data_IF_668189515107
#
_entry.id   IF_668189515107
#
_cell.length_a   1.000
_cell.length_b   1.000
_cell.length_c   1.000
_cell.angle_alpha   90.00
_cell.angle_beta   90.00
_cell.angle_gamma   90.00
#
_symmetry.space_group_name_H-M   'P 1'
#
loop_
_entity.id
_entity.type
_entity.pdbx_description
1 polymer ?
#
# COMPACT_ATOMS: atom_id res chain seq x y z
N UNK A 1 -2.59 -19.73 -23.91
CA UNK A 1 -2.23 -18.80 -23.05
C UNK A 1 -3.10 -18.02 -23.05
N UNK A 2 -3.07 -17.13 -21.60
CA UNK A 2 -4.16 -16.40 -21.38
C UNK A 2 -3.82 -14.80 -22.18
N UNK A 3 -5.03 -13.72 -22.55
CA UNK A 3 -5.05 -12.75 -23.74
C UNK A 3 -3.99 -11.81 -22.99
N UNK A 4 -3.62 -10.87 -23.89
CA UNK A 4 -2.69 -9.51 -23.10
C UNK A 4 -3.42 -8.98 -22.22
N UNK A 5 -4.87 -8.37 -21.72
CA UNK A 5 -5.56 -8.07 -21.32
C UNK A 5 -5.83 -8.93 -19.59
N UNK A 6 -6.05 -10.17 -19.83
CA UNK A 6 -5.68 -10.96 -18.58
C UNK A 6 -4.63 -11.17 -17.65
N UNK A 7 -3.65 -11.08 -18.49
CA UNK A 7 -2.16 -11.02 -18.10
C UNK A 7 -1.90 -9.84 -17.18
N UNK A 8 -2.39 -8.48 -17.47
CA UNK A 8 -2.53 -7.33 -17.18
C UNK A 8 -3.25 -7.55 -15.77
N UNK A 9 -4.19 -7.33 -15.74
CA UNK A 9 -5.00 -7.95 -14.44
C UNK A 9 -5.00 -8.96 -13.73
N UNK A 10 -4.38 -9.89 -13.92
CA UNK A 10 -3.94 -11.19 -13.05
C UNK A 10 -2.54 -11.38 -13.39
N UNK A 11 -1.47 -10.67 -13.00
CA UNK A 11 -0.14 -10.45 -13.15
C UNK A 11 0.36 -12.02 -11.82
N UNK A 12 1.43 -12.81 -12.57
CA UNK A 12 2.12 -13.64 -11.25
C UNK A 12 2.81 -13.01 -10.26
N UNK A 13 2.44 -12.62 -9.05
CA UNK A 13 3.28 -12.27 -8.14
C UNK A 13 2.90 -12.85 -6.96
N UNK A 14 4.31 -12.55 -5.68
CA UNK A 14 4.78 -13.35 -4.90
C UNK A 14 3.37 -12.85 -3.67
N UNK A 15 2.69 -14.14 -2.93
CA UNK A 15 2.23 -13.92 -2.20
C UNK A 15 2.39 -13.02 -1.08
N UNK A 16 4.50 -13.07 -0.51
CA UNK A 16 4.51 -12.92 0.24
C UNK A 16 4.73 -10.80 0.05
N UNK A 17 4.54 -10.46 -1.19
CA UNK A 17 4.77 -8.94 -1.39
C UNK A 17 3.33 -8.48 -0.98
N UNK A 18 2.43 -8.75 -1.08
CA UNK A 18 0.97 -9.05 -0.78
C UNK A 18 0.69 -9.00 0.84
N UNK A 19 1.14 -9.92 1.50
CA UNK A 19 1.39 -9.70 2.91
C UNK A 19 2.43 -9.09 3.42
N UNK A 20 3.49 -8.28 2.82
CA UNK A 20 3.99 -7.47 3.46
C UNK A 20 3.27 -6.13 3.52
N UNK A 21 3.07 -5.76 2.05
CA UNK A 21 1.63 -4.41 2.05
C UNK A 21 0.75 -4.56 3.55
N UNK A 22 0.17 -5.67 3.23
CA UNK A 22 -1.05 -6.01 3.92
C UNK A 22 -0.93 -5.66 5.68
N UNK A 23 0.53 -5.84 5.93
CA UNK A 23 0.96 -5.95 7.80
C UNK A 23 1.27 -4.67 7.68
N UNK A 24 2.05 -3.63 6.68
CA UNK A 24 1.99 -2.25 6.63
C UNK A 24 0.37 -1.42 7.23
N UNK A 25 -0.36 -1.84 5.96
CA UNK A 25 -1.60 -1.10 5.87
C UNK A 25 -2.29 -1.50 7.42
N UNK A 26 -2.40 -2.87 7.91
CA UNK A 26 -3.12 -3.09 8.87
C UNK A 26 -2.56 -2.59 10.15
N UNK A 27 -0.86 -2.25 10.25
CA UNK A 27 -0.18 -1.69 11.62
C UNK A 27 -0.55 0.23 11.51
N UNK A 28 -1.30 0.09 10.55
CA UNK A 28 -0.84 1.72 10.10
C UNK A 28 -2.39 2.28 10.27
N UNK A 29 -3.79 1.76 10.20
CA UNK A 29 -4.71 2.42 10.83
C UNK A 29 -5.18 2.50 12.39
N UNK A 30 -4.56 2.42 12.90
CA UNK A 30 -4.64 2.69 14.65
C UNK A 30 -4.00 4.42 14.63
N UNK A 31 -2.65 4.44 13.47
CA UNK A 31 -2.11 5.52 13.67
C UNK A 31 -2.64 6.70 13.19
N UNK A 32 -3.73 6.04 11.71
CA UNK A 32 -4.51 6.59 11.04
C UNK A 32 -6.09 7.86 11.85
N UNK A 33 -5.97 6.83 12.43
CA UNK A 33 -7.40 6.66 13.40
C UNK A 33 -7.14 7.57 14.18
N UNK A 34 -5.78 7.94 14.80
CA UNK A 34 -5.64 8.52 15.72
C UNK A 34 -5.32 9.88 15.42
N UNK A 35 -4.27 10.16 14.63
CA UNK A 35 -3.38 11.22 14.41
C UNK A 35 -4.07 12.13 13.05
N UNK A 36 -4.89 10.81 11.55
CA UNK A 36 -5.32 11.96 10.63
C UNK A 36 -6.41 11.67 10.76
N UNK A 37 -7.25 10.94 10.53
CA UNK A 37 -8.82 11.09 11.34
C UNK A 37 -9.19 10.88 12.29
N UNK A 38 -8.30 11.69 13.59
CA UNK A 38 -8.72 11.31 14.57
C UNK A 38 -9.65 12.54 15.15
N UNK A 39 -10.62 13.40 14.23
CA UNK A 39 -11.35 14.40 14.32
C UNK A 39 -12.81 13.76 14.71
N UNK A 40 -12.65 12.91 14.58
CA UNK A 40 -14.48 11.66 14.74
C UNK A 40 -14.43 11.41 16.30
N UNK A 41 -13.09 11.23 17.27
CA UNK A 41 -13.33 11.32 18.40
C UNK A 41 -14.11 12.60 19.10
N UNK A 42 -13.55 13.46 18.38
CA UNK A 42 -14.63 15.20 18.79
C UNK A 42 -16.12 15.25 18.13
N UNK A 43 -15.97 14.15 17.18
CA UNK A 43 -17.63 14.24 16.17
C UNK A 43 -18.85 13.65 17.25
N UNK A 44 -17.89 12.83 18.26
CA UNK A 44 -18.83 11.53 19.30
C UNK A 44 -19.70 12.27 20.27
N UNK A 45 -19.98 13.40 20.56
CA UNK A 45 -20.74 14.68 20.71
C UNK A 45 -21.36 15.66 20.17
N UNK A 46 -21.23 15.61 18.91
CA UNK A 46 -21.84 16.95 17.96
C UNK A 46 -22.92 16.15 16.77
N UNK A 47 -24.05 15.22 17.41
CA UNK A 47 -24.81 14.87 16.07
C UNK A 47 -25.82 15.45 15.75
N UNK A 48 -25.74 16.91 16.45
CA UNK A 48 -26.57 18.14 15.58
C UNK A 48 -26.14 18.35 14.39
N UNK A 49 -24.39 18.54 14.08
CA UNK A 49 -24.06 19.23 13.26
C UNK A 49 -23.73 17.99 11.94
N UNK A 50 -23.90 16.87 12.62
CA UNK A 50 -23.89 15.67 11.30
C UNK A 50 -24.45 15.83 10.11
N UNK A 51 -23.38 16.23 8.93
CA UNK A 51 -24.11 16.21 7.46
C UNK A 51 -23.41 15.20 6.41
N UNK A 52 -23.89 13.92 6.50
CA UNK A 52 -23.66 12.97 6.07
C UNK A 52 -23.39 13.11 4.47
N UNK A 53 -22.53 12.30 4.30
CA UNK A 53 -21.54 12.31 3.18
C UNK A 53 -22.14 11.10 1.98
N UNK A 54 -22.37 11.25 0.82
CA UNK A 54 -23.79 10.26 0.33
C UNK A 54 -23.84 8.73 -0.01
N UNK A 55 -22.82 8.46 0.57
CA UNK A 55 -22.86 6.53 0.85
C UNK A 55 -23.83 6.58 2.25
N UNK A 56 -23.02 7.69 3.36
CA UNK A 56 -24.08 7.28 4.59
C UNK A 56 -25.84 7.72 4.64
N UNK A 57 -25.88 9.18 3.42
CA UNK A 57 -27.07 9.47 3.34
C UNK A 57 -28.23 8.09 3.10
N UNK A 58 -27.57 7.62 1.73
CA UNK A 58 -28.24 6.44 1.21
C UNK A 58 -28.54 5.44 2.44
N UNK A 59 -27.42 4.80 3.04
CA UNK A 59 -27.43 4.05 3.76
C UNK A 59 -28.20 4.31 5.28
N UNK A 60 -28.87 5.01 5.48
CA UNK A 60 -29.10 6.09 6.95
C UNK A 60 -28.05 5.74 7.96
N UNK A 61 -26.95 5.74 7.26
CA UNK A 61 -25.79 5.42 8.96
C UNK A 61 -26.15 6.80 9.89
N UNK A 62 -25.87 6.58 11.38
CA UNK A 62 -25.68 7.78 12.43
C UNK A 62 -24.54 7.87 12.42
N UNK A 63 -24.73 8.84 12.65
CA UNK A 63 -23.40 9.75 13.15
C UNK A 63 -22.87 9.62 14.41
N UNK A 64 -21.56 10.04 14.30
CA UNK A 64 -20.54 9.70 15.74
C UNK A 64 -21.63 10.25 16.91
N UNK A 65 -21.75 8.48 17.47
CA UNK A 65 -21.63 8.50 19.14
C UNK A 65 -20.89 7.95 20.21
N UNK A 66 -20.54 7.98 20.72
CA UNK A 66 -19.75 7.64 21.63
C UNK A 66 -19.59 5.79 21.93
N UNK A 67 -20.94 5.37 21.73
CA UNK A 67 -20.47 3.90 21.87
C UNK A 67 -20.33 3.49 20.39
N UNK A 68 -20.57 4.26 19.70
CA UNK A 68 -20.42 3.79 18.61
C UNK A 68 -18.58 4.31 17.84
N UNK A 69 -18.15 5.24 18.08
CA UNK A 69 -16.73 5.46 17.89
C UNK A 69 -16.02 4.48 18.16
N UNK A 70 -16.16 4.19 19.99
CA UNK A 70 -15.33 3.61 20.50
C UNK A 70 -15.72 1.89 20.10
N UNK A 71 -16.47 1.61 19.97
CA UNK A 71 -16.79 0.28 19.56
C UNK A 71 -16.07 0.15 17.84
N UNK A 72 -16.20 1.53 16.90
CA UNK A 72 -15.39 0.43 15.72
C UNK A 72 -14.18 0.95 15.69
N UNK A 73 -13.54 1.90 16.55
CA UNK A 73 -11.72 1.97 17.20
C UNK A 73 -11.24 0.61 17.41
N UNK A 74 -12.39 -0.16 18.77
CA UNK A 74 -11.70 -1.07 19.16
C UNK A 74 -12.27 -2.50 18.11
N UNK A 75 -13.13 -2.49 17.38
CA UNK A 75 -13.22 -3.25 16.19
C UNK A 75 -11.83 -3.51 15.37
N UNK A 76 -11.88 -2.43 14.58
CA UNK A 76 -10.73 -1.77 13.37
C UNK A 76 -9.12 -2.55 14.29
N UNK A 77 -8.70 -1.68 15.59
CA UNK A 77 -7.90 -2.32 15.89
C UNK A 77 -7.42 -3.51 16.44
N UNK A 78 -8.22 -3.94 16.90
CA UNK A 78 -8.34 -5.69 16.64
C UNK A 78 -8.57 -6.51 15.95
N UNK A 79 -9.09 -5.62 14.89
CA UNK A 79 -9.16 -7.03 13.59
C UNK A 79 -8.17 -6.59 13.16
N UNK A 80 -7.46 -5.72 12.93
CA UNK A 80 -5.90 -5.34 11.96
C UNK A 80 -4.98 -6.36 12.69
N UNK A 81 -4.95 -5.53 14.44
CA UNK A 81 -3.88 -6.86 14.62
C UNK A 81 -4.39 -8.19 14.36
N UNK A 82 -5.05 -8.49 14.53
CA UNK A 82 -5.62 -10.70 13.80
C UNK A 82 -4.91 -10.38 12.50
N UNK A 83 -5.85 -9.47 11.43
CA UNK A 83 -5.32 -9.76 9.92
C UNK A 83 -3.60 -9.60 9.96
N UNK A 84 -2.87 -8.38 10.58
CA UNK A 84 -1.91 -8.28 10.37
C UNK A 84 -0.88 -9.77 10.97
N UNK A 85 -1.40 -10.51 12.27
CA UNK A 85 -0.72 -11.66 12.27
C UNK A 85 -1.14 -12.89 11.17
N UNK A 86 -1.70 -12.52 10.71
CA UNK A 86 -2.31 -13.55 9.22
C UNK A 86 -3.50 -14.99 9.71
N UNK A 87 -3.72 -14.72 10.84
CA UNK A 87 -5.05 -15.07 11.50
C UNK A 87 -6.48 -14.37 10.97
N UNK A 88 -6.97 -15.84 10.72
CA UNK A 88 -8.55 -15.35 9.75
C UNK A 88 -8.62 -14.45 8.87
N UNK A 89 -7.83 -14.20 7.98
CA UNK A 89 -7.52 -13.02 6.97
C UNK A 89 -8.35 -12.44 6.41
N UNK A 90 -9.64 -13.39 5.83
CA UNK A 90 -10.92 -13.11 4.98
C UNK A 90 -11.37 -11.95 5.86
N UNK A 91 -11.81 -13.03 6.83
CA UNK A 91 -12.67 -12.41 8.06
C UNK A 91 -12.12 -11.48 9.02
N UNK A 92 -11.48 -11.21 9.44
CA UNK A 92 -10.50 -10.11 9.67
C UNK A 92 -10.24 -9.01 9.20
N UNK A 93 -9.83 -9.16 7.74
CA UNK A 93 -9.69 -8.73 7.07
C UNK A 93 -11.06 -7.90 6.57
N UNK A 94 -11.93 -8.28 6.10
CA UNK A 94 -13.24 -7.80 5.94
C UNK A 94 -14.27 -7.10 6.88
N UNK A 95 -13.81 -7.52 8.74
CA UNK A 95 -14.34 -6.41 9.43
C UNK A 95 -13.46 -5.43 9.43
N UNK A 96 -12.53 -5.56 9.23
CA UNK A 96 -11.47 -4.19 9.09
C UNK A 96 -11.57 -3.18 7.91
N UNK A 97 -11.92 -3.85 6.72
CA UNK A 97 -12.58 -3.00 5.97
C UNK A 97 -13.67 -2.51 5.73
N UNK A 98 -14.86 -2.88 6.47
CA UNK A 98 -16.32 -2.27 6.94
C UNK A 98 -16.53 -1.28 7.95
N UNK A 99 -15.27 -1.52 8.65
CA UNK A 99 -15.46 -0.88 10.11
C UNK A 99 -14.48 0.29 10.10
N UNK A 100 -13.67 0.32 9.19
CA UNK A 100 -12.18 1.63 8.73
C UNK A 100 -13.05 2.37 7.69
N UNK A 101 -13.86 1.67 7.11
CA UNK A 101 -14.54 2.66 5.90
C UNK A 101 -15.78 3.38 6.61
N UNK A 102 -16.49 2.55 7.74
CA UNK A 102 -17.37 3.81 8.67
C UNK A 102 -16.60 4.41 9.38
N UNK A 103 -15.68 4.20 10.04
CA UNK A 103 -14.77 5.56 10.22
C UNK A 103 -14.27 6.29 9.62
N UNK A 104 -13.46 6.76 8.06
CA UNK A 104 -13.78 7.42 7.47
C UNK A 104 -14.75 7.86 7.12
N UNK A 105 -16.02 6.84 6.69
CA UNK A 105 -17.27 7.95 6.34
C UNK A 105 -17.88 9.06 7.44
N UNK A 106 -17.48 8.72 8.65
CA UNK A 106 -17.74 9.35 10.12
C UNK A 106 -17.04 10.87 9.86
N UNK A 107 -15.43 10.37 9.59
CA UNK A 107 -14.31 11.42 9.56
C UNK A 107 -15.15 12.60 8.67
N UNK A 108 -15.14 11.82 7.54
CA UNK A 108 -16.14 12.74 6.50
C UNK A 108 -17.21 13.82 6.43
N UNK A 109 -17.73 13.50 7.24
CA UNK A 109 -19.66 13.96 7.38
C UNK A 109 -19.92 15.09 8.15
N UNK A 110 -18.70 15.84 8.30
CA UNK A 110 -18.29 17.33 9.59
C UNK A 110 -17.96 18.08 8.70
N UNK A 111 -18.07 18.15 7.20
CA UNK A 111 -17.84 19.36 6.35
C UNK A 111 -16.66 19.13 5.60
N UNK A 112 -15.93 18.12 5.89
CA UNK A 112 -14.21 18.00 5.75
C UNK A 112 -14.02 16.76 4.51
N UNK A 113 -13.96 16.84 3.36
CA UNK A 113 -13.79 15.53 2.53
C UNK A 113 -12.40 15.78 2.02
N UNK A 114 -11.76 14.65 2.10
CA UNK A 114 -10.06 14.12 1.95
C UNK A 114 -10.16 12.80 1.05
N UNK A 115 -9.66 13.21 0.09
CA UNK A 115 -9.26 12.39 -0.92
C UNK A 115 -8.58 11.34 -1.16
N UNK A 116 -7.20 11.30 -0.36
CA UNK A 116 -6.16 11.07 0.21
C UNK A 116 -6.38 8.97 0.57
N UNK A 117 -7.74 8.94 1.31
CA UNK A 117 -8.06 7.58 1.88
C UNK A 117 -8.51 6.69 0.61
N UNK A 118 -8.62 7.00 -0.47
CA UNK A 118 -9.09 5.99 -1.86
C UNK A 118 -8.78 4.86 -1.79
N UNK A 119 -7.17 4.84 -1.99
CA UNK A 119 -6.24 4.20 -1.87
C UNK A 119 -6.11 2.98 -0.67
N UNK A 120 -6.43 3.47 0.49
CA UNK A 120 -6.41 2.63 1.63
C UNK A 120 -7.76 1.40 1.47
N UNK A 121 -9.14 2.78 1.66
CA UNK A 121 -9.89 1.97 1.90
C UNK A 121 -9.46 0.60 0.52
N UNK A 122 -9.72 0.69 -0.47
CA UNK A 122 -9.89 -0.12 -1.89
C UNK A 122 -9.03 -1.51 -1.53
N UNK A 123 -7.49 -0.72 -0.76
CA UNK A 123 -6.38 -1.90 -0.50
C UNK A 123 -7.07 -2.97 0.76
N UNK A 124 -8.14 -2.38 1.34
CA UNK A 124 -8.75 -2.78 2.74
C UNK A 124 -9.74 -3.72 2.20
N UNK A 125 -10.39 -3.84 1.48
CA UNK A 125 -11.27 -5.04 0.43
C UNK A 125 -10.43 -5.69 -0.35
N UNK A 126 -9.19 -5.33 -0.70
CA UNK A 126 -8.38 -6.24 -1.95
C UNK A 126 -7.53 -7.11 -1.02
N UNK A 127 -7.41 -6.74 0.06
CA UNK A 127 -6.34 -7.70 1.05
C UNK A 127 -7.31 -8.71 0.95
N UNK A 128 -8.14 -8.77 1.56
CA UNK A 128 -8.99 -10.12 1.80
C UNK A 128 -9.19 -11.12 1.25
N UNK A 129 -9.39 -10.86 -0.25
CA UNK A 129 -9.53 -12.27 -1.38
C UNK A 129 -8.28 -12.87 -1.92
N UNK A 130 -7.22 -12.33 -1.45
CA UNK A 130 -6.07 -13.10 -1.36
C UNK A 130 -5.97 -14.25 -0.52
N UNK A 131 -6.79 -14.56 0.93
CA UNK A 131 -6.94 -15.61 1.75
C UNK A 131 -5.36 -15.82 2.75
N UNK A 132 -5.06 -17.21 2.75
CA UNK A 132 -3.55 -17.30 3.44
C UNK A 132 -2.70 -17.12 2.96
N UNK A 133 -2.03 -16.21 2.76
CA UNK A 133 -0.62 -16.09 2.46
C UNK A 133 0.23 -16.27 3.12
N UNK A 134 0.34 -17.73 3.42
CA UNK A 134 1.25 -18.03 4.95
C UNK A 134 2.52 -18.13 4.25
N UNK A 135 3.62 -17.62 4.98
CA UNK A 135 4.93 -17.60 4.75
C UNK A 135 5.43 -18.86 5.04
N UNK A 136 4.67 -20.17 5.28
CA UNK A 136 5.27 -20.95 4.93
C UNK A 136 5.05 -21.92 3.50
N UNK A 137 5.22 -21.43 2.84
CA UNK A 137 6.19 -21.90 1.48
C UNK A 137 7.46 -21.22 1.33
N UNK A 138 8.64 -21.00 1.89
CA UNK A 138 9.72 -20.60 1.71
C UNK A 138 10.37 -22.08 1.30
N UNK A 139 10.76 -22.51 0.65
CA UNK A 139 12.17 -23.63 0.50
C UNK A 139 13.06 -22.83 1.76
N UNK A 140 13.25 -23.43 2.74
CA UNK A 140 13.87 -22.63 3.87
C UNK A 140 15.57 -22.90 2.78
N UNK A 141 16.10 -21.64 3.19
CA UNK A 141 17.08 -21.59 1.99
C UNK A 141 18.56 -22.72 2.78
N UNK A 142 18.23 -24.07 3.39
CA UNK A 142 19.12 -25.02 3.86
C UNK A 142 18.70 -26.18 3.12
N UNK A 143 18.45 -26.73 1.74
CA UNK A 143 18.31 -27.74 1.12
C UNK A 143 19.16 -27.35 0.11
N UNK A 144 20.50 -27.81 0.33
CA UNK A 144 21.49 -28.34 -0.51
C UNK A 144 20.74 -29.40 -1.74
N UNK A 145 20.13 -28.73 -2.79
CA UNK A 145 19.67 -29.28 -4.18
C UNK A 145 21.43 -30.06 -4.79
N UNK A 146 21.19 -31.41 -4.12
CA UNK A 146 22.17 -32.33 -4.74
C UNK A 146 21.38 -32.66 -6.02
N UNK A 147 21.20 -32.46 -6.99
CA UNK A 147 21.22 -32.51 -8.41
C UNK A 147 22.04 -33.53 -8.48
N UNK A 148 21.42 -34.51 -7.93
CA UNK A 148 22.21 -36.20 -8.62
C UNK A 148 20.81 -36.60 -9.84
N UNK A 149 21.98 -36.57 -11.11
CA UNK A 149 20.99 -37.25 -12.15
C UNK A 149 20.68 -38.36 -12.74
N UNK A 150 19.48 -38.79 -12.80
CA UNK A 150 19.13 -39.76 -12.48
C UNK A 150 20.05 -40.75 -13.24
N UNK A 151 20.57 -41.99 -12.99
CA UNK A 151 20.74 -43.43 -13.40
C UNK A 151 19.68 -43.83 -13.53
N UNK A 152 19.42 -44.21 -15.27
CA UNK A 152 18.90 -45.50 -15.39
C UNK A 152 18.56 -46.30 -15.04
N UNK A 153 17.94 -47.01 -13.77
CA UNK A 153 17.42 -48.07 -13.51
C UNK A 153 16.45 -48.74 -13.16
N UNK A 154 15.22 -49.10 -13.99
CA UNK A 154 14.67 -50.24 -13.01
C UNK A 154 13.31 -49.83 -11.99
N UNK A 155 12.43 -50.07 -12.92
CA UNK A 155 10.71 -49.74 -11.94
C UNK A 155 10.97 -51.52 -11.39
N UNK A 156 10.06 -51.88 -10.42
CA UNK A 156 8.66 -51.75 -10.20
C UNK A 156 8.64 -51.64 -8.20
N UNK A 157 7.62 -50.68 -7.50
CA UNK A 157 6.47 -51.48 -7.29
C UNK A 157 5.44 -50.53 -6.76
N UNK A 158 4.68 -50.54 -6.40
CA UNK A 158 3.23 -50.02 -6.13
C UNK A 158 3.38 -50.12 -4.66
N UNK A 159 3.46 -48.47 -3.84
CA UNK A 159 3.71 -48.17 -2.56
C UNK A 159 2.68 -47.10 -2.64
N UNK A 160 1.46 -46.91 -2.37
CA UNK A 160 -0.23 -46.21 -2.08
C UNK A 160 0.31 -45.34 -0.99
N UNK A 161 1.35 -43.67 -1.62
CA UNK A 161 1.48 -42.41 -0.67
C UNK A 161 0.51 -41.65 -1.23
N UNK A 162 -0.86 -41.49 -0.65
CA UNK A 162 -1.70 -40.81 -0.24
C UNK A 162 -1.20 -39.50 0.43
N UNK A 163 -0.21 -38.98 -0.69
CA UNK A 163 0.30 -37.09 -1.16
C UNK A 163 0.00 -36.32 -2.10
N UNK A 164 -1.49 -35.63 -1.70
CA UNK A 164 -2.09 -35.02 -2.34
C UNK A 164 -1.04 -33.78 -3.01
N UNK A 165 0.23 -33.70 -3.35
CA UNK A 165 0.37 -32.77 -4.12
C UNK A 165 -0.29 -31.67 -4.89
N UNK A 166 -0.39 -30.42 -3.95
CA UNK A 166 -1.05 -29.50 -5.05
C UNK A 166 -0.73 -29.47 -6.51
N UNK A 167 -1.77 -29.51 -7.21
CA UNK A 167 -1.81 -29.49 -8.76
C UNK A 167 -1.06 -28.57 -8.79
N UNK A 168 -0.34 -28.39 -10.43
CA UNK A 168 0.70 -26.91 -10.54
C UNK A 168 -0.48 -25.92 -10.70
N UNK A 169 -1.96 -25.91 -11.22
CA UNK A 169 -3.05 -25.11 -10.67
C UNK A 169 -3.46 -24.25 -9.41
N UNK A 170 -3.09 -24.80 -8.72
CA UNK A 170 -2.68 -24.04 -7.50
C UNK A 170 -2.16 -22.92 -6.91
N UNK A 171 -0.78 -23.42 -7.34
CA UNK A 171 0.11 -21.82 -7.00
C UNK A 171 -0.14 -20.93 -7.95
N UNK A 172 -0.32 -21.44 -9.41
CA UNK A 172 -0.65 -20.10 -10.28
C UNK A 172 -1.92 -19.43 -10.15
N UNK A 173 -2.87 -19.87 -9.20
CA UNK A 173 -4.12 -19.16 -9.06
C UNK A 173 -4.13 -17.79 -7.84
N UNK A 174 -3.73 -18.77 -6.81
CA UNK A 174 -2.78 -17.71 -5.55
C UNK A 174 -1.93 -16.90 -5.94
N UNK A 175 -0.86 -16.75 -7.27
CA UNK A 175 -0.20 -15.61 -7.76
C UNK A 175 -0.96 -14.87 -8.63
N UNK A 176 -2.17 -15.06 -9.31
CA UNK A 176 -2.90 -14.61 -10.05
C UNK A 176 -4.14 -13.82 -8.63
N UNK A 177 -4.33 -14.44 -8.06
CA UNK A 177 -4.98 -13.59 -6.82
C UNK A 177 -4.30 -12.41 -6.40
N UNK A 178 -2.97 -12.27 -5.79
CA UNK A 178 -1.58 -11.61 -5.60
C UNK A 178 -1.89 -10.33 -6.53
N UNK A 179 -1.78 -10.79 -7.66
CA UNK A 179 -1.64 -9.65 -8.96
C UNK A 179 -2.55 -8.80 -9.29
N UNK A 180 -3.61 -9.61 -9.33
CA UNK A 180 -4.92 -8.81 -9.08
C UNK A 180 -5.33 -7.65 -7.73
N UNK A 181 -4.84 -8.21 -6.78
CA UNK A 181 -4.98 -7.63 -5.73
C UNK A 181 -4.18 -6.37 -5.65
N UNK A 182 -3.26 -6.67 -5.92
CA UNK A 182 -2.03 -5.79 -6.29
C UNK A 182 -2.50 -3.99 -7.05
N UNK A 183 -2.96 -4.82 -8.65
CA UNK A 183 -3.14 -4.23 -9.45
C UNK A 183 -4.76 -3.08 -9.36
N UNK A 184 -5.65 -3.82 -8.24
CA UNK A 184 -6.50 -2.41 -7.79
C UNK A 184 -5.60 -1.60 -6.80
N UNK A 185 -4.88 -2.03 -6.24
CA UNK A 185 -4.06 -0.88 -5.09
C UNK A 185 -3.27 0.05 -6.07
N UNK A 186 -2.63 -0.48 -7.16
CA UNK A 186 -1.90 0.43 -8.10
C UNK A 186 -2.84 1.37 -8.88
N UNK A 187 -3.92 1.04 -9.44
CA UNK A 187 -4.94 1.58 -10.47
C UNK A 187 -5.77 2.62 -8.92
N UNK A 188 -5.91 2.07 -7.90
CA UNK A 188 -6.03 3.22 -6.88
C UNK A 188 -5.32 4.50 -6.40
N UNK A 189 -4.31 4.25 -6.35
CA UNK A 189 -3.32 5.11 -6.36
C UNK A 189 -3.24 6.11 -7.42
N UNK A 190 -3.38 5.31 -9.03
CA UNK A 190 -3.40 6.65 -9.64
C UNK A 190 -4.37 7.34 -9.68
N UNK A 191 -5.27 6.63 -9.64
CA UNK A 191 -6.76 7.29 -9.85
C UNK A 191 -6.86 8.17 -8.94
N UNK A 192 -6.38 8.36 -7.66
CA UNK A 192 -6.55 9.46 -6.33
C UNK A 192 -5.60 10.49 -7.09
N UNK A 193 -4.27 10.04 -7.56
CA UNK A 193 -3.16 11.43 -8.32
C UNK A 193 -4.26 11.98 -9.50
N UNK A 194 -4.54 10.83 -10.01
CA UNK A 194 -5.73 11.52 -11.01
C UNK A 194 -6.72 12.23 -11.36
N UNK A 195 -7.52 11.70 -10.42
CA UNK A 195 -8.96 12.53 -9.68
C UNK A 195 -8.59 14.27 -8.86
N UNK A 196 -7.36 14.07 -8.46
CA UNK A 196 -7.28 14.80 -7.68
C UNK A 196 -7.06 16.18 -9.08
N UNK A 197 -6.12 15.75 -9.69
CA UNK A 197 -6.04 16.89 -11.09
C UNK A 197 -7.45 17.22 -11.44
N UNK A 198 -8.22 16.29 -12.00
CA UNK A 198 -9.14 16.28 -12.37
C UNK A 198 -10.09 17.26 -11.66
N UNK A 199 -10.11 17.31 -10.22
CA UNK A 199 -11.07 18.18 -9.45
C UNK A 199 -10.85 19.54 -9.16
N UNK A 200 -9.39 19.59 -9.75
CA UNK A 200 -8.63 21.38 -9.73
C UNK A 200 -9.16 21.72 -11.01
N UNK A 201 -9.17 21.01 -12.00
CA UNK A 201 -9.57 21.87 -13.43
C UNK A 201 -10.95 22.21 -13.30
N UNK A 202 -11.78 21.03 -12.69
CA UNK A 202 -13.45 20.74 -12.48
C UNK A 202 -13.70 22.63 -11.87
N UNK A 203 -13.05 22.58 -10.27
CA UNK A 203 -13.59 23.34 -9.40
C UNK A 203 -12.92 24.80 -9.67
N UNK A 204 -11.83 24.84 -10.11
CA UNK A 204 -11.05 26.29 -10.38
C UNK A 204 -10.22 26.53 -11.74
N UNK A 205 -11.05 25.62 -12.86
CA UNK A 205 -10.73 25.98 -13.95
C UNK A 205 -9.63 25.92 -14.45
N UNK A 206 -9.57 26.04 -15.85
CA UNK A 206 -8.20 25.83 -16.52
C UNK A 206 -7.02 26.80 -16.26
N UNK A 207 -7.57 27.86 -15.60
CA UNK A 207 -6.10 28.63 -15.75
C UNK A 207 -5.75 28.61 -13.81
N UNK A 208 -6.39 27.21 -13.03
CA UNK A 208 -5.88 26.96 -12.06
C UNK A 208 -4.49 27.08 -11.64
N UNK A 209 -3.60 26.54 -12.77
CA UNK A 209 -2.55 26.57 -11.99
C UNK A 209 -1.69 27.82 -12.39
N UNK A 210 -2.23 29.00 -13.15
CA UNK A 210 -1.34 30.15 -13.63
C UNK A 210 -2.22 30.95 -12.35
N UNK A 211 -3.11 30.13 -11.34
CA UNK A 211 -3.42 31.23 -9.94
C UNK A 211 -2.90 31.20 -8.97
N UNK A 212 -3.34 31.79 -7.89
CA UNK A 212 -2.72 32.38 -6.92
C UNK A 212 -2.82 31.07 -5.34
N UNK A 213 -3.55 29.74 -6.02
CA UNK A 213 -4.05 28.73 -4.81
C UNK A 213 -2.40 28.25 -4.20
N UNK A 214 -1.06 28.42 -4.76
CA UNK A 214 -0.14 27.82 -3.66
C UNK A 214 0.18 29.22 -2.62
N UNK A 215 0.34 30.34 -3.67
CA UNK A 215 0.47 31.42 -2.23
C UNK A 215 -0.45 31.42 -1.38
N UNK A 216 -1.77 31.35 -1.48
CA UNK A 216 -2.54 31.31 -0.75
C UNK A 216 -2.32 30.30 0.62
N UNK A 217 -2.23 28.92 -0.17
CA UNK A 217 -1.57 27.93 0.69
C UNK A 217 -0.67 27.56 1.76
N UNK A 218 0.66 28.77 1.07
CA UNK A 218 1.57 28.65 1.53
C UNK A 218 1.49 29.97 2.65
N UNK A 219 1.12 31.44 2.93
CA UNK A 219 0.97 32.08 3.39
C UNK A 219 0.05 31.87 4.75
N UNK A 220 -1.06 31.04 4.02
CA UNK A 220 -2.45 30.53 5.11
C UNK A 220 -1.69 29.21 6.16
N UNK A 221 -0.53 28.40 5.48
CA UNK A 221 0.52 27.42 6.95
C UNK A 221 1.10 28.57 7.47
N UNK A 222 2.06 29.07 6.98
CA UNK A 222 3.20 29.79 7.46
C UNK A 222 4.82 29.00 7.85
N UNK A 223 4.75 28.41 7.14
CA UNK A 223 5.70 27.18 7.31
C UNK A 223 7.33 28.22 7.17
N UNK A 224 7.99 27.67 7.64
CA UNK A 224 9.29 28.15 7.06
C UNK A 224 9.88 27.67 5.81
N UNK A 225 10.14 26.45 5.19
CA UNK A 225 9.87 26.15 3.82
C UNK A 225 9.05 26.56 3.34
N UNK A 226 8.01 26.56 3.43
CA UNK A 226 6.66 27.38 2.55
C UNK A 226 7.34 29.00 2.17
N UNK A 227 7.82 29.35 3.55
CA UNK A 227 8.25 31.20 3.17
C UNK A 227 9.34 31.07 1.94
N UNK A 228 10.60 30.22 2.54
CA UNK A 228 11.70 29.88 1.28
C UNK A 228 11.39 29.67 0.17
N UNK A 229 10.27 29.32 -0.45
CA UNK A 229 10.28 28.51 -2.05
C UNK A 229 9.24 30.35 -1.93
N UNK A 230 8.19 30.66 -1.24
CA UNK A 230 7.34 31.84 -1.85
C UNK A 230 8.65 33.41 -2.42
N UNK A 231 9.73 32.78 -1.53
CA UNK A 231 10.45 34.10 -1.83
C UNK A 231 11.40 33.46 -3.35
N UNK A 232 11.26 33.11 -4.01
CA UNK A 232 11.81 32.51 -5.08
C UNK A 232 10.92 32.44 -6.38
N UNK A 233 11.45 33.74 -7.04
CA UNK A 233 10.36 34.33 -8.51
C UNK A 233 9.63 33.24 -9.19
N UNK A 234 8.73 33.30 -9.46
CA UNK A 234 8.47 31.74 -10.20
C UNK A 234 8.14 30.29 -9.58
N UNK A 235 8.68 30.51 -8.82
CA UNK A 235 8.50 28.87 -7.95
C UNK A 235 7.04 28.19 -7.56
N UNK A 236 6.35 29.27 -7.10
CA UNK A 236 5.14 28.67 -6.98
C UNK A 236 4.24 28.55 -8.12
N UNK A 237 4.04 28.92 -9.31
CA UNK A 237 3.41 29.19 -10.82
C UNK A 237 4.31 27.74 -11.14
N UNK A 238 5.30 27.36 -11.27
CA UNK A 238 6.06 26.49 -11.78
C UNK A 238 5.33 25.35 -10.78
N UNK A 239 5.49 25.16 -9.75
CA UNK A 239 5.03 24.19 -9.09
C UNK A 239 3.84 23.55 -8.83
N UNK A 240 2.91 24.75 -9.15
CA UNK A 240 1.53 24.63 -9.54
C UNK A 240 1.26 23.54 -10.62
N UNK A 241 2.20 23.94 -11.87
CA UNK A 241 2.30 22.98 -13.09
C UNK A 241 2.59 21.50 -12.87
N UNK A 242 3.49 21.88 -12.12
CA UNK A 242 4.34 20.65 -11.89
C UNK A 242 3.28 19.04 -11.20
N UNK A 243 2.42 19.84 -10.47
CA UNK A 243 1.57 19.36 -9.19
C UNK A 243 0.78 18.51 -10.72
N UNK A 244 -0.30 19.62 -11.50
CA UNK A 244 -1.06 19.47 -12.51
C UNK A 244 -0.39 18.39 -14.01
N UNK A 245 0.50 18.55 -14.00
CA UNK A 245 1.67 17.59 -14.69
C UNK A 245 1.61 16.48 -14.73
N UNK A 246 2.04 15.82 -13.31
CA UNK A 246 2.29 15.11 -12.63
C UNK A 246 1.05 14.01 -12.29
N UNK A 247 0.10 14.59 -11.33
CA UNK A 247 -0.74 13.87 -10.76
C UNK A 247 -1.88 13.77 -12.41
N UNK A 248 -1.81 14.40 -13.29
CA UNK A 248 -2.33 14.12 -14.66
C UNK A 248 -1.68 12.95 -15.01
N UNK A 249 -0.15 12.93 -15.12
CA UNK A 249 0.62 11.73 -16.06
C UNK A 249 0.15 10.53 -15.21
N UNK A 250 0.01 10.24 -13.53
CA UNK A 250 0.18 9.52 -12.97
C UNK A 250 -0.22 7.98 -13.27
N UNK A 251 -1.25 7.58 -14.55
CA UNK A 251 -1.64 6.41 -15.11
C UNK A 251 -0.32 5.90 -15.91
N UNK A 252 0.40 6.47 -16.29
CA UNK A 252 1.83 6.39 -16.72
C UNK A 252 2.42 5.39 -15.64
N UNK A 253 2.86 5.40 -14.14
CA UNK A 253 2.75 4.50 -13.07
C UNK A 253 3.22 2.94 -13.90
N UNK A 254 1.20 2.50 -14.48
CA UNK A 254 0.96 1.27 -14.23
C UNK A 254 1.82 0.75 -15.55
N UNK A 255 2.43 1.49 -16.10
CA UNK A 255 3.01 0.76 -17.36
C UNK A 255 4.70 0.76 -17.39
N UNK A 256 4.93 1.57 -16.21
CA UNK A 256 6.86 2.00 -16.16
C UNK A 256 7.06 0.15 -15.65
N UNK A 257 8.31 0.15 -15.73
CA UNK A 257 9.29 -0.60 -15.07
C UNK A 257 10.60 -0.72 -15.22
N UNK A 258 11.20 -1.40 -14.06
CA UNK A 258 12.85 -1.22 -13.93
C UNK A 258 13.39 0.15 -13.09
N UNK A 259 14.18 1.01 -13.78
CA UNK A 259 14.80 2.18 -13.24
C UNK A 259 13.78 2.94 -13.55
N UNK A 260 12.89 3.44 -14.68
CA UNK A 260 11.97 4.32 -14.71
C UNK A 260 10.53 4.21 -13.84
N UNK A 261 10.25 2.83 -13.57
CA UNK A 261 9.15 2.87 -12.17
C UNK A 261 9.61 3.31 -10.82
N UNK A 262 11.07 2.86 -10.53
CA UNK A 262 11.41 3.70 -9.11
C UNK A 262 11.46 4.85 -9.43
N UNK A 263 11.91 6.07 -10.59
CA UNK A 263 12.36 7.15 -10.19
C UNK A 263 10.63 7.65 -10.52
N UNK A 264 9.86 7.01 -10.93
CA UNK A 264 8.50 7.79 -10.54
C UNK A 264 8.32 7.63 -9.07
N UNK A 265 8.40 6.43 -8.68
CA UNK A 265 7.44 6.36 -7.19
C UNK A 265 8.50 7.23 -6.48
N UNK A 266 9.76 7.34 -6.53
CA UNK A 266 10.82 8.30 -5.73
C UNK A 266 10.22 9.51 -5.82
N UNK A 267 9.62 10.53 -6.78
CA UNK A 267 9.63 11.34 -7.16
C UNK A 267 7.92 11.77 -6.65
N UNK A 268 7.15 10.93 -6.92
CA UNK A 268 5.84 11.28 -5.85
C UNK A 268 5.84 10.66 -4.45
N UNK A 269 7.12 10.52 -4.09
CA UNK A 269 7.11 10.14 -2.68
C UNK A 269 8.07 11.96 -1.99
N UNK A 270 8.56 12.45 -3.26
CA UNK A 270 9.27 13.68 -2.58
C UNK A 270 8.05 14.45 -2.83
N UNK A 271 7.86 14.51 -4.13
CA UNK A 271 6.08 15.54 -4.09
C UNK A 271 5.45 15.23 -2.50
N UNK A 272 5.51 14.47 -2.16
CA UNK A 272 4.43 14.22 -0.66
C UNK A 272 5.57 14.89 0.60
N UNK A 273 6.64 14.33 0.71
CA UNK A 273 7.65 15.17 1.13
C UNK A 273 7.37 16.59 1.20
N UNK A 274 7.70 17.29 -0.11
CA UNK A 274 7.77 18.83 -0.22
C UNK A 274 6.34 19.15 -0.20
N UNK A 275 5.54 18.95 -0.29
CA UNK A 275 4.07 19.38 0.22
C UNK A 275 4.09 19.10 1.65
N UNK A 276 4.29 18.08 2.49
CA UNK A 276 4.08 18.24 3.43
C UNK A 276 5.20 19.33 4.11
N UNK A 277 6.40 19.40 3.91
CA UNK A 277 7.37 20.50 4.41
C UNK A 277 6.96 22.04 3.95
N UNK A 278 5.64 21.81 3.15
CA UNK A 278 5.62 23.44 2.03
C UNK A 278 4.10 23.92 3.55
N UNK A 279 3.16 23.07 3.44
CA UNK A 279 1.57 22.97 4.15
C UNK A 279 1.37 22.43 5.19
N UNK A 280 2.36 21.38 5.64
CA UNK A 280 1.67 20.15 6.68
C UNK A 280 0.78 19.68 6.59
N UNK A 281 0.12 19.44 4.86
CA UNK A 281 -0.79 18.61 4.79
C UNK A 281 0.03 17.32 4.31
N UNK A 282 -0.44 16.17 5.39
CA UNK A 282 0.13 14.98 5.23
C UNK A 282 -1.06 13.94 4.06
N UNK A 283 -0.49 12.79 3.64
CA UNK A 283 -1.06 11.96 2.03
C UNK A 283 -0.71 10.78 2.84
N UNK A 284 -0.41 10.53 4.07
CA UNK A 284 0.37 9.00 4.33
C UNK A 284 -0.48 8.01 4.44
N UNK A 285 -1.66 7.85 4.50
CA UNK A 285 -2.31 6.92 3.86
C UNK A 285 -2.32 6.39 2.20
N UNK A 286 -2.19 7.48 1.60
CA UNK A 286 -1.88 7.13 0.02
C UNK A 286 -0.36 6.78 -0.15
N UNK A 287 0.40 7.24 0.82
CA UNK A 287 1.89 7.21 0.29
C UNK A 287 2.20 5.53 0.63
N UNK A 288 1.36 5.10 1.44
CA UNK A 288 1.76 3.89 2.05
C UNK A 288 1.10 2.90 0.88
N UNK A 289 0.19 3.24 0.03
CA UNK A 289 -0.58 2.28 -0.77
C UNK A 289 0.71 2.61 -2.17
N UNK A 290 1.54 3.21 -1.86
CA UNK A 290 2.48 3.77 -3.29
C UNK A 290 3.39 2.41 -3.27
N UNK A 291 3.48 1.90 -1.93
CA UNK A 291 4.26 1.04 -1.61
C UNK A 291 3.74 -0.48 -2.30
N UNK A 292 2.71 -0.54 -3.03
CA UNK A 292 1.87 -1.84 -3.76
C UNK A 292 2.51 -1.36 -5.59
N UNK A 293 3.60 -0.41 -5.63
CA UNK A 293 4.95 -0.54 -7.12
C UNK A 293 5.80 -0.99 -7.10
N UNK A 294 6.38 -1.63 -5.41
CA UNK A 294 7.71 -1.78 -5.15
C UNK A 294 8.10 -3.43 -4.77
N UNK A 295 8.78 -4.23 -5.32
CA UNK A 295 8.84 -5.57 -5.09
C UNK A 295 9.89 -5.77 -3.53
N UNK A 296 8.67 -5.54 -2.11
CA UNK A 296 8.92 -5.26 -1.23
C UNK A 296 9.53 -6.82 -0.57
N UNK A 297 9.07 -8.10 -0.92
CA UNK A 297 9.88 -8.81 -0.62
C UNK A 297 11.57 -9.06 -1.15
N UNK A 298 11.90 -8.58 -1.85
CA UNK A 298 12.82 -7.87 -2.34
C UNK A 298 13.94 -7.62 -1.42
N UNK A 299 12.55 -6.11 -0.76
CA UNK A 299 14.09 -4.99 0.22
C UNK A 299 14.14 -6.08 1.40
N UNK A 300 13.01 -6.39 2.25
CA UNK A 300 13.25 -7.79 2.91
C UNK A 300 14.30 -8.47 3.18
N UNK A 301 14.17 -9.37 2.26
CA UNK A 301 15.05 -9.85 1.80
C UNK A 301 16.70 -9.62 1.57
N UNK A 302 17.05 -8.06 0.86
CA UNK A 302 18.40 -7.75 0.91
C UNK A 302 18.27 -6.60 2.50
N UNK A 303 17.76 -6.47 3.13
CA UNK A 303 17.95 -6.23 4.45
C UNK A 303 18.15 -7.17 5.67
N UNK A 304 17.75 -7.78 5.33
CA UNK A 304 18.17 -9.41 5.80
C UNK A 304 19.57 -9.74 5.75
N UNK A 305 19.97 -9.97 3.99
CA UNK A 305 21.28 -9.84 3.96
C UNK A 305 22.27 -9.15 4.59
N UNK A 306 21.76 -8.02 4.54
CA UNK A 306 23.00 -7.23 5.49
C UNK A 306 22.87 -7.50 6.71
N UNK A 307 21.87 -7.90 7.12
CA UNK A 307 21.87 -7.91 9.05
C UNK A 307 22.33 -9.13 9.39
N UNK A 308 22.66 -9.80 8.40
CA UNK A 308 23.66 -11.50 8.68
C UNK A 308 24.72 -11.61 8.28
N UNK A 309 25.49 -10.50 7.90
CA UNK A 309 26.85 -10.25 7.60
C UNK A 309 26.83 -10.83 6.57
N UNK A 310 28.07 -10.89 5.55
CA UNK A 310 28.88 -11.70 4.72
C UNK A 310 29.78 -12.89 5.57
N UNK A 311 29.50 -14.23 5.31
CA UNK A 311 30.25 -15.14 5.95
C UNK A 311 31.46 -15.07 5.56
N UNK A 312 32.19 -14.71 6.84
CA UNK A 312 33.84 -14.53 6.79
C UNK A 312 34.81 -15.95 6.10
N UNK A 313 35.49 -15.48 5.10
CA UNK A 313 35.78 -16.49 4.71
C UNK A 313 36.79 -17.34 5.56
N UNK A 314 36.47 -18.93 5.88
CA UNK A 314 37.18 -19.46 6.81
C UNK A 314 38.52 -19.83 5.80
N UNK A 315 39.64 -18.86 5.93
CA UNK A 315 40.80 -19.69 5.55
C UNK A 315 40.86 -20.61 5.94
N UNK A 316 41.38 -21.47 5.63
CA UNK A 316 41.62 -22.61 5.67
C UNK A 316 43.41 -22.68 5.66
N UNK A 317 43.82 -22.96 7.11
CA UNK A 317 45.36 -22.68 7.81
C UNK A 317 45.95 -23.84 6.57
N UNK A 318 46.68 -23.20 5.77
CA UNK A 318 47.75 -24.32 5.43
C UNK A 318 48.56 -25.24 6.15
N UNK A 319 48.10 -26.22 6.32
CA UNK A 319 49.14 -27.32 7.37
C UNK A 319 50.78 -27.50 6.78
N UNK A 320 51.22 -27.34 7.86
CA UNK A 320 52.15 -27.49 8.60
C UNK A 320 52.90 -28.79 7.90
N UNK A 321 53.03 -28.81 6.64
CA UNK A 321 54.34 -29.93 6.75
C UNK A 321 55.62 -29.53 5.94
N UNK A 322 56.86 -29.99 7.23
CA UNK A 322 57.91 -29.33 6.63
C UNK A 322 58.77 -30.19 7.86
N UNK A 323 58.64 -31.39 8.17
CA UNK A 323 59.38 -32.49 8.49
C UNK A 323 60.10 -33.44 7.48
N UNK A 324 60.80 -33.01 6.95
CA UNK A 324 61.53 -33.88 5.92
C UNK A 324 62.89 -33.83 5.77
#
# INVERSE_FOLDING_TARGET
MAGPLTSWWFPQEPLRRVRLLGVVVYLFLPVDMILFTGGVWGHAHGSSIYRPVLVARLLHLPGAGTALVYTLFAVVVLGALVAAAGRLPRVAGYVVALGYTYWAVLAMSYGKVDHDHLALIVTLFVLPTVGRATVRTLPTADQPTVRTLPTVRTLPTAGRATGKTPGPGGASTCGQAAGWALRCVQIAVVATYFLSAYAKIRHGGWEWPNGATFQWAVTRRGTFFGHFVAGIPGALLIGQWVVLLAETASPVLLFLRGRALYAGVAFFLAFHVVTWAAITIHFLPHVICLAAFLPLERVVQRARRGAAGQPVPVACDKAVDAVG
#
